data_IF_039138416733
#
_entry.id   IF_039138416733
#
_cell.length_a   1.000
_cell.length_b   1.000
_cell.length_c   1.000
_cell.angle_alpha   90.00
_cell.angle_beta   90.00
_cell.angle_gamma   90.00
#
_symmetry.space_group_name_H-M   'P 1'
#
loop_
_entity.id
_entity.type
_entity.pdbx_description
1 polymer ?
#
# COMPACT_ATOMS: atom_id res chain seq x y z
N UNK A 1 2.33 18.28 -5.03
CA UNK A 1 2.33 17.32 -4.41
C UNK A 1 2.33 17.55 -3.16
N UNK A 2 1.50 16.30 -2.46
CA UNK A 2 1.29 16.64 -0.87
C UNK A 2 2.98 15.57 -0.23
N UNK A 3 3.79 16.29 0.53
CA UNK A 3 4.86 15.32 0.97
C UNK A 3 5.18 15.64 2.34
N UNK A 4 4.65 15.02 3.17
CA UNK A 4 4.70 14.72 4.84
C UNK A 4 5.65 14.60 5.36
N UNK A 5 7.32 14.25 3.86
CA UNK A 5 8.65 13.75 4.57
C UNK A 5 9.26 14.85 4.12
N UNK A 6 9.18 15.95 3.30
CA UNK A 6 10.15 16.55 2.92
C UNK A 6 10.39 18.22 3.59
N UNK A 7 11.53 18.83 3.32
CA UNK A 7 12.48 19.58 4.20
C UNK A 7 11.35 20.84 4.32
N UNK A 8 10.48 21.17 3.51
CA UNK A 8 9.72 22.87 3.51
C UNK A 8 8.44 22.41 4.89
N UNK A 9 8.71 22.78 6.07
CA UNK A 9 7.75 22.75 6.70
C UNK A 9 6.30 22.87 6.64
N UNK A 10 6.25 24.12 5.37
CA UNK A 10 4.94 25.07 5.17
C UNK A 10 4.44 23.73 4.28
N UNK A 11 5.18 23.00 3.40
CA UNK A 11 4.63 22.14 2.28
C UNK A 11 3.80 20.90 3.20
N UNK A 12 4.74 20.66 4.66
CA UNK A 12 4.21 19.37 5.06
C UNK A 12 3.11 19.68 5.90
N UNK A 13 2.83 20.91 6.44
CA UNK A 13 1.89 21.37 7.48
C UNK A 13 0.22 21.32 6.02
N UNK A 14 0.64 22.01 4.86
CA UNK A 14 -0.53 21.60 3.77
C UNK A 14 -0.75 20.50 3.67
N UNK A 15 0.15 19.30 3.57
CA UNK A 15 0.34 18.01 3.35
C UNK A 15 -1.17 17.17 4.44
N UNK A 16 -0.19 17.50 5.63
CA UNK A 16 -0.92 17.13 7.13
C UNK A 16 -2.70 17.66 7.32
N UNK A 17 -2.59 18.92 6.78
CA UNK A 17 -4.27 19.58 6.69
C UNK A 17 -5.23 18.74 5.42
N UNK A 18 -4.10 18.27 4.44
CA UNK A 18 -5.26 17.58 3.42
C UNK A 18 -5.49 16.28 3.72
N UNK A 19 -4.48 15.64 4.51
CA UNK A 19 -5.16 13.99 4.57
C UNK A 19 -6.25 13.98 5.96
N UNK A 20 -6.06 15.24 6.86
CA UNK A 20 -7.15 15.42 8.27
C UNK A 20 -8.44 15.38 7.56
N UNK A 21 -8.32 16.25 6.14
CA UNK A 21 -9.81 16.67 5.61
C UNK A 21 -10.16 15.41 4.32
N UNK A 22 -8.92 14.66 4.32
CA UNK A 22 -9.53 13.31 3.56
C UNK A 22 -10.10 12.20 4.73
N UNK A 23 -9.45 11.83 5.96
CA UNK A 23 -9.77 11.43 6.95
C UNK A 23 -11.12 11.46 7.08
N UNK A 24 -11.44 12.73 7.49
CA UNK A 24 -12.69 13.58 7.95
C UNK A 24 -14.09 12.77 7.19
N UNK A 25 -13.71 13.19 5.27
CA UNK A 25 -14.71 12.74 4.49
C UNK A 25 -14.82 11.24 4.33
N UNK A 26 -13.37 10.47 4.61
CA UNK A 26 -13.81 9.25 4.45
C UNK A 26 -14.42 8.32 5.79
N UNK A 27 -14.61 9.42 6.81
CA UNK A 27 -15.58 8.98 8.09
C UNK A 27 -16.88 8.98 8.04
N UNK A 28 -17.09 10.34 7.43
CA UNK A 28 -18.54 11.05 6.65
C UNK A 28 -19.02 9.81 5.63
N UNK A 29 -18.38 9.39 4.98
CA UNK A 29 -18.84 8.63 3.72
C UNK A 29 -18.94 6.69 4.11
N UNK A 30 -18.62 6.86 5.55
CA UNK A 30 -18.64 5.05 6.33
C UNK A 30 -17.55 4.32 6.02
N UNK A 31 -16.63 4.91 5.26
CA UNK A 31 -15.08 4.28 5.58
C UNK A 31 -14.30 4.03 6.60
N UNK A 32 -13.56 2.65 6.76
CA UNK A 32 -13.63 2.58 7.85
C UNK A 32 -11.45 2.77 7.95
N UNK A 33 -11.19 2.62 6.72
CA UNK A 33 -9.67 3.24 6.39
C UNK A 33 -9.35 4.03 5.57
N UNK A 34 -7.75 4.76 5.01
CA UNK A 34 -7.42 5.12 4.18
C UNK A 34 -6.01 4.63 3.68
N UNK A 35 -5.39 4.26 3.03
CA UNK A 35 -4.24 3.56 2.44
C UNK A 35 -3.42 4.48 1.09
N UNK A 36 -2.35 4.07 1.48
CA UNK A 36 -1.27 4.66 0.02
C UNK A 36 -0.05 5.13 0.25
N UNK A 37 0.51 5.90 -0.78
CA UNK A 37 1.64 6.60 -0.41
C UNK A 37 0.88 7.74 0.38
N UNK A 38 0.67 7.93 1.27
CA UNK A 38 0.32 9.07 1.55
C UNK A 38 1.07 10.08 2.86
N UNK A 39 2.24 9.42 3.55
CA UNK A 39 3.05 9.77 3.78
C UNK A 39 4.10 10.55 3.33
N UNK A 40 4.38 10.87 1.87
CA UNK A 40 5.15 11.84 0.82
C UNK A 40 4.62 11.81 -0.50
N UNK A 41 4.99 12.57 -1.05
CA UNK A 41 5.07 12.87 -2.53
C UNK A 41 5.20 11.35 -3.25
N UNK A 42 4.32 11.08 -4.90
CA UNK A 42 4.63 9.88 -5.34
C UNK A 42 4.61 10.78 -6.68
N UNK A 43 5.00 9.92 -8.05
CA UNK A 43 5.98 9.44 -7.67
C UNK A 43 7.32 10.23 -6.98
N UNK A 44 8.31 9.31 -6.88
CA UNK A 44 9.12 10.49 -6.27
C UNK A 44 10.26 10.64 -7.40
N UNK A 45 10.61 12.09 -7.59
CA UNK A 45 12.06 11.75 -8.57
C UNK A 45 13.28 12.09 -7.90
N UNK A 46 13.78 10.55 -8.50
CA UNK A 46 15.07 10.06 -8.90
C UNK A 46 16.08 11.49 -9.66
N UNK A 47 15.86 11.83 -10.70
CA UNK A 47 16.61 12.46 -12.10
C UNK A 47 17.41 12.88 -11.78
N UNK A 48 16.97 13.88 -10.79
CA UNK A 48 18.39 15.73 -10.44
C UNK A 48 18.87 15.23 -8.94
N UNK A 49 18.51 14.36 -8.06
CA UNK A 49 18.67 14.33 -6.57
C UNK A 49 19.55 12.84 -6.12
N UNK A 50 20.62 13.03 -5.50
CA UNK A 50 20.83 11.76 -5.06
C UNK A 50 20.82 11.71 -3.34
N UNK A 51 19.67 10.80 -3.25
CA UNK A 51 19.24 10.81 -1.87
C UNK A 51 20.21 9.70 -0.65
N UNK A 52 20.69 10.73 0.19
CA UNK A 52 21.60 9.83 1.18
C UNK A 52 21.52 9.46 1.94
N UNK A 53 21.90 8.28 2.90
CA UNK A 53 21.41 8.02 4.07
C UNK A 53 20.96 8.71 4.74
N UNK A 54 21.31 10.25 5.27
CA UNK A 54 21.39 11.12 6.31
C UNK A 54 20.03 11.65 5.92
N UNK A 55 19.56 11.86 4.77
CA UNK A 55 18.41 12.65 4.16
C UNK A 55 17.38 11.12 4.29
N UNK A 56 17.34 10.02 3.67
CA UNK A 56 16.42 9.29 4.27
C UNK A 56 16.09 9.18 5.85
N UNK A 57 17.00 9.39 6.52
CA UNK A 57 17.04 9.18 8.01
C UNK A 57 16.20 10.54 8.23
N UNK A 58 16.47 11.60 8.18
CA UNK A 58 15.73 13.09 7.95
C UNK A 58 14.27 13.28 7.72
N UNK A 59 13.79 12.88 6.57
CA UNK A 59 12.86 12.72 5.68
C UNK A 59 11.75 11.53 6.61
N UNK A 60 12.62 10.50 7.13
CA UNK A 60 11.81 9.50 7.99
C UNK A 60 11.33 10.09 9.41
N UNK A 61 12.38 11.10 9.82
CA UNK A 61 11.96 11.62 11.01
C UNK A 61 10.77 12.76 10.75
N UNK A 62 10.76 13.52 10.12
CA UNK A 62 10.10 14.66 9.47
C UNK A 62 8.66 13.60 9.18
N UNK A 63 8.48 12.64 8.56
CA UNK A 63 7.37 11.82 8.38
C UNK A 63 6.35 11.39 9.65
N UNK A 64 7.28 10.93 10.33
CA UNK A 64 7.00 10.04 11.80
C UNK A 64 6.42 11.35 12.61
N UNK A 65 6.79 12.71 12.25
CA UNK A 65 6.37 14.06 13.28
C UNK A 65 5.38 14.00 12.50
N UNK A 66 4.77 14.27 10.95
CA UNK A 66 4.09 14.86 10.30
C UNK A 66 2.61 13.86 10.31
N UNK A 67 2.81 12.47 10.34
CA UNK A 67 2.01 11.45 11.13
C UNK A 67 1.12 11.92 12.68
N UNK A 68 2.46 12.20 13.48
CA UNK A 68 2.18 12.10 14.75
C UNK A 68 0.95 13.23 14.95
N UNK A 69 0.99 14.45 14.15
CA UNK A 69 -0.14 15.58 14.05
C UNK A 69 -1.41 14.89 13.68
N UNK A 70 -1.40 13.96 12.62
CA UNK A 70 -2.51 13.53 12.15
C UNK A 70 -3.30 12.49 12.62
N UNK A 71 -3.05 11.52 13.68
CA UNK A 71 -3.35 10.70 14.18
C UNK A 71 -4.44 10.87 15.03
N UNK A 72 -4.19 11.75 15.66
CA UNK A 72 -5.11 12.32 16.67
C UNK A 72 -6.85 12.68 15.76
N UNK A 73 -7.05 12.99 14.64
CA UNK A 73 -8.02 13.32 13.63
C UNK A 73 -8.56 11.89 13.34
N UNK A 74 -7.33 10.70 12.75
CA UNK A 74 -7.57 9.42 12.36
C UNK A 74 -8.29 8.40 14.12
N UNK A 75 -7.94 8.59 14.78
CA UNK A 75 -8.45 8.07 16.50
C UNK A 75 -9.95 8.82 16.50
N UNK A 76 -10.26 10.06 16.15
CA UNK A 76 -11.01 10.85 16.31
C UNK A 76 -12.52 10.83 15.35
N UNK A 77 -12.14 9.94 14.58
CA UNK A 77 -13.27 9.35 13.49
C UNK A 77 -12.93 7.81 12.88
N UNK A 78 -11.96 7.12 14.12
CA UNK A 78 -12.27 6.09 13.92
C UNK A 78 -11.60 5.25 12.65
N UNK A 79 -11.06 5.68 11.73
CA UNK A 79 -10.11 5.67 10.35
C UNK A 79 -8.82 5.82 10.41
N UNK A 80 -8.74 4.12 9.91
CA UNK A 80 -7.19 3.69 10.10
C UNK A 80 -6.56 4.35 8.80
N UNK A 81 -5.50 4.47 9.16
CA UNK A 81 -4.27 4.96 7.90
C UNK A 81 -3.30 4.00 7.63
N UNK A 82 -2.92 3.67 6.62
CA UNK A 82 -2.60 2.81 5.61
C UNK A 82 -1.19 2.88 5.16
N UNK A 83 0.03 2.61 5.70
CA UNK A 83 1.37 2.97 4.74
C UNK A 83 1.47 2.11 3.81
N UNK A 84 1.68 2.57 3.11
CA UNK A 84 2.26 1.73 1.56
C UNK A 84 3.60 1.51 1.50
N UNK A 85 3.79 0.00 1.74
CA UNK A 85 5.15 0.03 1.78
C UNK A 85 5.51 -0.46 0.23
N UNK A 86 6.49 0.41 -0.38
CA UNK A 86 6.35 0.16 -1.97
C UNK A 86 8.16 0.01 -2.60
N UNK A 87 8.02 -0.70 -3.40
CA UNK A 87 9.30 -0.87 -3.57
C UNK A 87 9.91 0.19 -3.97
N UNK A 88 11.48 0.37 -4.19
CA UNK A 88 12.73 1.13 -3.97
C UNK A 88 12.49 1.78 -5.73
N UNK A 89 11.83 1.53 -6.78
CA UNK A 89 11.48 2.08 -7.88
C UNK A 89 11.14 3.02 -7.64
N UNK A 90 10.11 3.23 -6.78
CA UNK A 90 8.88 3.72 -6.44
C UNK A 90 8.67 4.75 -5.81
N UNK A 91 9.67 4.61 -4.55
CA UNK A 91 9.89 5.77 -3.41
C UNK A 91 10.58 5.01 -2.61
N UNK A 92 11.66 6.20 -1.61
CA UNK A 92 13.14 5.36 -0.32
C UNK A 92 12.58 5.28 0.87
N UNK A 93 11.64 5.59 1.09
CA UNK A 93 11.23 6.35 2.69
C UNK A 93 11.49 4.62 3.41
N UNK A 94 9.86 3.72 3.09
CA UNK A 94 10.32 2.82 3.35
C UNK A 94 9.76 1.33 2.41
N UNK A 95 10.76 0.49 2.12
CA UNK A 95 10.25 -0.50 1.42
C UNK A 95 10.63 -1.82 1.26
N UNK A 96 10.30 -1.62 2.74
CA UNK A 96 10.09 -3.23 3.68
C UNK A 96 9.78 -3.26 5.04
N UNK A 97 8.30 -4.27 4.89
CA UNK A 97 7.53 -3.97 6.24
C UNK A 97 8.44 -3.94 7.59
N UNK A 98 9.57 -4.23 8.07
CA UNK A 98 10.27 -3.67 9.37
C UNK A 98 10.56 -2.39 8.78
N UNK A 99 11.00 -1.62 8.19
CA UNK A 99 10.95 -0.47 7.96
C UNK A 99 9.63 0.45 8.20
N UNK A 100 8.25 -0.07 7.92
CA UNK A 100 6.74 0.52 7.94
C UNK A 100 6.76 -0.16 9.70
N UNK A 101 7.10 -0.95 10.06
CA UNK A 101 6.93 -1.54 11.46
C UNK A 101 7.65 -0.69 12.17
N UNK A 102 8.74 0.35 12.32
CA UNK A 102 9.94 1.04 13.05
C UNK A 102 8.86 2.51 13.27
N UNK A 103 8.56 2.69 11.82
CA UNK A 103 7.54 4.04 11.31
C UNK A 103 6.00 4.39 12.52
N UNK A 104 5.47 2.68 12.68
CA UNK A 104 4.16 2.50 13.04
C UNK A 104 4.69 2.89 14.60
N UNK A 105 5.24 1.74 15.13
CA UNK A 105 5.76 2.07 16.37
C UNK A 105 6.19 3.67 17.06
N UNK A 106 7.10 4.21 16.06
CA UNK A 106 7.40 5.30 16.14
C UNK A 106 6.44 6.36 16.31
N UNK A 107 5.66 6.63 15.42
CA UNK A 107 4.26 7.47 15.35
C UNK A 107 3.41 6.87 16.91
N UNK A 108 3.38 5.78 16.97
CA UNK A 108 2.81 5.40 18.32
C UNK A 108 1.42 5.28 18.32
N UNK A 109 0.76 5.31 17.53
CA UNK A 109 -0.82 5.04 17.08
C UNK A 109 -1.15 3.76 17.04
N UNK A 110 -2.56 3.18 17.83
CA UNK A 110 -3.17 1.98 17.16
C UNK A 110 -3.79 2.33 15.47
N UNK A 111 -3.81 3.30 15.00
CA UNK A 111 -4.71 3.91 13.65
C UNK A 111 -3.71 4.02 13.03
N UNK A 112 -2.23 3.91 13.02
CA UNK A 112 -1.55 3.74 12.15
C UNK A 112 -1.04 2.49 11.60
N UNK A 113 -1.50 2.04 10.52
CA UNK A 113 -0.73 0.67 10.14
C UNK A 113 -0.18 0.48 8.44
N UNK A 114 0.21 -0.68 8.49
CA UNK A 114 0.93 -0.79 7.35
C UNK A 114 -0.65 -1.38 6.44
N UNK A 115 -0.51 -0.93 4.81
CA UNK A 115 -0.66 -1.53 3.52
C UNK A 115 0.79 -2.11 2.75
N UNK A 116 0.34 -3.75 2.81
CA UNK A 116 1.36 -4.58 2.35
C UNK A 116 0.83 -5.03 0.50
N UNK A 117 1.63 -4.44 -0.13
CA UNK A 117 0.69 -5.30 -1.46
C UNK A 117 2.45 -6.47 -2.39
N UNK A 118 1.80 -7.63 -2.56
CA UNK A 118 2.72 -8.84 -2.88
C UNK A 118 3.74 -8.59 -4.01
N UNK A 119 2.82 -7.47 -5.05
CA UNK A 119 4.19 -6.77 -5.72
C UNK A 119 5.24 -6.24 -5.30
N UNK A 120 5.16 -5.23 -4.48
CA UNK A 120 5.94 -4.41 -3.77
C UNK A 120 7.31 -5.70 -3.00
N UNK A 121 6.55 -6.30 -1.70
CA UNK A 121 6.85 -7.85 -1.26
C UNK A 121 7.89 -8.20 -2.07
N UNK A 122 7.31 -8.57 -3.58
CA UNK A 122 8.00 -9.68 -4.46
C UNK A 122 9.46 -9.41 -5.09
N UNK A 123 9.21 -7.51 -4.94
CA UNK A 123 10.86 -7.14 -5.45
C UNK A 123 11.84 -6.70 -3.60
N UNK A 124 11.79 -6.34 -2.65
CA UNK A 124 12.03 -6.09 -1.75
C UNK A 124 12.17 -7.49 -0.77
N UNK A 125 11.22 -8.41 -0.38
CA UNK A 125 10.91 -9.05 0.56
C UNK A 125 11.88 -10.59 0.34
N UNK A 126 12.43 -11.06 1.17
CA UNK A 126 13.14 -12.20 0.67
C UNK A 126 11.90 -13.26 1.20
N UNK A 127 11.02 -13.25 1.73
CA UNK A 127 10.25 -14.01 2.15
C UNK A 127 8.67 -13.88 2.60
N UNK A 128 7.97 -13.50 1.53
CA UNK A 128 6.44 -12.86 1.62
C UNK A 128 5.51 -13.75 2.93
N UNK A 129 5.52 -14.97 2.68
CA UNK A 129 4.22 -15.37 3.88
C UNK A 129 5.26 -14.90 5.39
N UNK A 130 6.46 -14.94 5.61
CA UNK A 130 7.57 -15.19 6.90
C UNK A 130 6.99 -13.34 7.18
N UNK A 131 7.19 -12.64 6.12
CA UNK A 131 6.65 -11.66 6.43
C UNK A 131 5.44 -10.67 7.55
N UNK A 132 4.62 -11.79 6.12
CA UNK A 132 2.80 -11.26 6.96
C UNK A 132 3.05 -11.61 8.13
N UNK A 133 3.84 -12.75 8.91
CA UNK A 133 3.87 -13.45 10.01
C UNK A 133 4.45 -12.15 10.64
N UNK A 134 5.29 -11.70 10.64
CA UNK A 134 6.58 -11.06 11.50
C UNK A 134 5.57 -9.40 11.73
N UNK A 135 4.69 -8.66 10.21
CA UNK A 135 4.11 -7.64 10.66
C UNK A 135 2.46 -8.03 11.18
N UNK A 136 2.01 -9.40 12.23
CA UNK A 136 0.97 -9.29 12.95
C UNK A 136 0.87 -8.34 14.28
N UNK A 137 -0.20 -7.73 14.08
CA UNK A 137 -1.10 -6.74 14.10
C UNK A 137 -0.61 -5.29 13.86
N UNK A 138 0.16 -4.88 12.50
CA UNK A 138 0.44 -3.87 12.28
C UNK A 138 -0.26 -3.70 11.01
N UNK A 139 -0.66 -4.73 10.06
CA UNK A 139 -0.90 -4.71 9.11
C UNK A 139 -2.37 -3.87 8.84
N UNK A 140 -2.65 -3.11 8.50
CA UNK A 140 -4.32 -3.01 8.15
C UNK A 140 -5.02 -3.09 7.15
N UNK A 141 -4.32 -2.78 5.66
CA UNK A 141 -4.76 -3.17 4.28
C UNK A 141 -3.91 -4.29 3.68
N UNK A 142 -4.66 -5.15 3.02
CA UNK A 142 -3.66 -5.59 1.80
C UNK A 142 -3.81 -5.63 0.43
N UNK A 143 -2.61 -5.75 -0.55
CA UNK A 143 -3.29 -5.80 -1.65
C UNK A 143 -2.20 -6.78 -2.43
N UNK A 144 -3.36 -7.55 -3.32
CA UNK A 144 -2.45 -8.84 -3.98
C UNK A 144 -2.75 -8.49 -5.79
N UNK A 145 -1.53 -8.78 -6.31
CA UNK A 145 -1.08 -8.68 -7.62
C UNK A 145 -0.36 -9.70 -7.94
N UNK A 146 0.01 -10.12 -9.30
CA UNK A 146 1.02 -11.00 -9.89
C UNK A 146 2.64 -9.95 -9.75
N UNK A 147 3.30 -10.39 -9.85
CA UNK A 147 4.64 -9.86 -9.93
C UNK A 147 5.25 -8.78 -11.08
N UNK A 148 3.92 -8.89 -11.64
CA UNK A 148 4.17 -7.92 -13.37
C UNK A 148 2.65 -7.19 -13.22
N UNK A 149 2.43 -6.85 -12.15
CA UNK A 149 1.13 -6.53 -11.97
C UNK A 149 -0.29 -6.14 -12.78
N UNK A 150 -0.16 -7.89 -12.93
CA UNK A 150 -1.41 -8.28 -14.21
C UNK A 150 -2.10 -9.35 -12.58
N UNK A 151 -3.37 -8.86 -12.72
CA UNK A 151 -4.54 -9.79 -12.11
C UNK A 151 -4.23 -11.25 -11.77
N UNK A 152 -4.02 -12.00 -10.37
CA UNK A 152 -3.45 -13.01 -9.86
C UNK A 152 -4.06 -14.20 -11.06
N UNK A 153 -3.58 -15.30 -10.81
CA UNK A 153 -3.80 -16.20 -11.77
C UNK A 153 -2.47 -17.64 -11.29
N UNK A 154 -3.29 -18.68 -12.10
CA UNK A 154 -2.54 -19.94 -11.60
C UNK A 154 -1.48 -20.41 -11.74
N UNK A 155 -0.71 -19.36 -12.84
CA UNK A 155 0.67 -19.77 -13.19
C UNK A 155 1.88 -18.63 -12.61
N UNK A 156 1.08 -18.06 -10.94
CA UNK A 156 2.39 -17.07 -10.05
C UNK A 156 2.93 -17.31 -9.76
N UNK A 157 4.31 -16.94 -9.64
CA UNK A 157 4.98 -16.77 -9.18
C UNK A 157 5.27 -16.49 -7.35
N UNK A 158 3.75 -16.01 -7.00
CA UNK A 158 3.40 -15.70 -5.75
C UNK A 158 3.27 -16.69 -4.70
N UNK A 159 3.32 -17.23 -3.61
CA UNK A 159 2.82 -18.59 -3.10
C UNK A 159 1.77 -18.32 -2.05
N UNK A 160 0.57 -18.02 -3.09
CA UNK A 160 -0.83 -17.67 -2.84
C UNK A 160 -1.39 -18.14 -1.45
N UNK A 161 -0.91 -20.01 -1.85
CA UNK A 161 -1.22 -20.66 -0.28
C UNK A 161 -0.98 -20.67 0.90
N UNK A 162 1.00 -19.89 0.62
CA UNK A 162 1.46 -19.65 1.82
C UNK A 162 1.12 -18.56 2.17
N UNK A 163 0.94 -17.22 1.28
CA UNK A 163 0.34 -16.11 1.45
C UNK A 163 -1.00 -16.25 2.63
N UNK A 164 -2.13 -16.80 2.48
CA UNK A 164 -3.29 -16.66 2.95
C UNK A 164 -3.17 -17.80 3.87
N UNK A 165 -2.49 -18.99 4.43
CA UNK A 165 -1.78 -19.40 5.52
C UNK A 165 -1.45 -18.81 6.66
N UNK A 166 -0.44 -17.95 6.18
CA UNK A 166 -0.16 -16.29 7.12
C UNK A 166 -0.98 -15.39 7.38
N UNK A 167 -1.67 -15.06 6.39
CA UNK A 167 -2.59 -14.05 7.05
C UNK A 167 -3.64 -14.84 7.75
N UNK A 168 -4.30 -15.93 7.53
CA UNK A 168 -5.07 -16.54 8.84
C UNK A 168 -4.38 -17.14 10.31
N UNK A 169 -2.96 -17.52 9.69
CA UNK A 169 -2.19 -17.48 11.16
C UNK A 169 -2.06 -16.07 12.10
N UNK A 170 -2.15 -15.11 11.69
CA UNK A 170 -1.88 -13.75 11.91
C UNK A 170 -3.35 -13.25 12.56
N UNK A 171 -4.36 -13.95 12.24
CA UNK A 171 -5.90 -13.78 12.58
C UNK A 171 -5.96 -12.44 11.73
N UNK A 172 -5.54 -12.19 9.99
CA UNK A 172 -6.87 -10.60 9.27
C UNK A 172 -7.23 -11.06 9.11
N UNK A 173 -7.93 -9.84 9.70
CA UNK A 173 -9.65 -10.20 9.09
C UNK A 173 -10.21 -8.88 8.36
N UNK A 174 -9.02 -8.13 7.86
CA UNK A 174 -9.51 -7.02 6.87
C UNK A 174 -9.28 -7.15 5.06
N UNK A 175 -9.70 -6.18 4.44
CA UNK A 175 -10.20 -6.24 3.69
C UNK A 175 -8.25 -6.76 2.39
N UNK A 176 -8.72 -7.64 1.13
CA UNK A 176 -7.42 -8.41 0.29
C UNK A 176 -8.24 -7.28 -0.96
N UNK A 177 -7.28 -6.97 -1.18
CA UNK A 177 -7.80 -5.89 -2.45
C UNK A 177 -6.98 -6.53 -3.61
N UNK A 178 -7.60 -6.76 -4.99
CA UNK A 178 -6.89 -6.92 -6.18
C UNK A 178 -6.47 -5.65 -6.88
N UNK A 179 -5.11 -5.30 -6.60
CA UNK A 179 -4.70 -4.02 -7.19
C UNK A 179 -3.63 -4.63 -8.69
N UNK A 180 -4.63 -4.58 -9.81
CA UNK A 180 -3.94 -5.08 -11.01
C UNK A 180 -4.28 -4.04 -12.18
N UNK A 181 -3.07 -3.78 -13.06
CA UNK A 181 -3.06 -2.93 -14.18
C UNK A 181 -3.71 -3.68 -15.51
N UNK A 182 -4.43 -3.18 -16.54
CA UNK A 182 -5.01 -3.80 -17.75
C UNK A 182 -4.29 -2.83 -19.04
N UNK A 183 -4.41 -1.97 -18.64
CA UNK A 183 -4.14 -0.49 -19.64
C UNK A 183 -3.09 0.45 -19.99
N UNK A 184 -2.20 0.58 -20.69
CA UNK A 184 -1.12 1.35 -20.92
C UNK A 184 -1.35 3.25 -21.37
N UNK A 185 -0.98 3.99 -21.38
CA UNK A 185 -1.24 5.05 -21.71
C UNK A 185 -1.96 5.75 -20.11
N UNK A 186 -2.28 7.03 -20.84
CA UNK A 186 -2.61 8.42 -20.00
C UNK A 186 -1.60 8.70 -18.94
N UNK A 187 -1.40 9.83 -18.37
CA UNK A 187 -0.87 10.12 -16.97
C UNK A 187 0.17 9.33 -15.31
N UNK A 188 -1.08 8.47 -15.43
CA UNK A 188 -1.46 6.94 -14.27
C UNK A 188 -0.41 6.31 -14.89
N UNK A 189 -0.72 5.66 -16.18
CA UNK A 189 0.39 4.49 -16.82
C UNK A 189 1.65 4.85 -17.40
N UNK A 190 1.67 6.63 -17.01
CA UNK A 190 3.09 7.05 -17.25
C UNK A 190 3.72 7.01 -15.66
N UNK A 191 2.84 7.58 -14.88
CA UNK A 191 4.28 7.08 -13.72
C UNK A 191 4.04 5.95 -12.93
N UNK A 192 2.97 4.98 -13.54
CA UNK A 192 3.50 3.11 -12.92
C UNK A 192 4.31 2.42 -13.90
N UNK A 193 4.65 3.41 -15.15
CA UNK A 193 5.95 2.87 -16.09
C UNK A 193 5.00 1.57 -16.99
N UNK A 194 4.28 2.10 -17.01
CA UNK A 194 3.06 1.26 -18.12
C UNK A 194 3.44 1.51 -19.58
N UNK A 195 4.37 0.42 -20.25
CA UNK A 195 5.00 0.13 -21.51
C UNK A 195 4.14 -0.24 -21.99
N UNK A 196 3.20 -1.72 -21.66
CA UNK A 196 2.79 -2.06 -22.79
C UNK A 196 1.10 -2.70 -21.89
N UNK A 197 0.27 -2.87 -22.63
CA UNK A 197 -0.97 -3.75 -21.73
C UNK A 197 -1.01 -4.53 -21.67
N UNK A 198 -1.72 -4.76 -20.09
CA UNK A 198 -1.64 -6.04 -19.71
C UNK A 198 -2.55 -7.00 -19.85
N UNK A 199 -4.04 -6.91 -20.14
CA UNK A 199 -4.95 -7.76 -20.72
C UNK A 199 -5.04 -7.58 -22.40
N UNK A 200 -5.66 -8.57 -23.05
CA UNK A 200 -5.84 -9.06 -24.46
C UNK A 200 -7.00 -8.60 -24.62
N UNK A 201 -8.00 -8.29 -24.00
CA UNK A 201 -9.06 -7.62 -24.29
C UNK A 201 -9.34 -6.46 -22.99
N UNK A 202 -9.29 -5.33 -23.75
CA UNK A 202 -9.54 -3.58 -22.85
C UNK A 202 -10.57 -3.36 -22.91
N UNK A 203 -11.78 -4.00 -23.45
CA UNK A 203 -13.29 -3.29 -22.99
C UNK A 203 -13.29 -3.34 -22.08
N UNK A 204 -14.39 -2.63 -21.43
CA UNK A 204 -15.18 -2.92 -20.05
C UNK A 204 -15.25 -4.32 -19.57
N UNK A 205 -16.08 -5.03 -20.29
CA UNK A 205 -16.64 -6.31 -20.13
C UNK A 205 -15.52 -7.11 -20.04
N UNK A 206 -14.18 -7.00 -20.63
CA UNK A 206 -12.86 -8.01 -20.93
C UNK A 206 -12.46 -8.11 -19.43
N UNK A 207 -12.43 -6.63 -19.39
CA UNK A 207 -11.46 -6.00 -17.67
C UNK A 207 -11.63 -6.49 -16.69
N UNK A 208 -14.01 -6.22 -16.71
CA UNK A 208 -14.43 -7.05 -15.27
C UNK A 208 -14.05 -8.37 -15.51
N UNK A 209 -14.88 -9.16 -16.77
CA UNK A 209 -14.52 -10.69 -16.51
C UNK A 209 -13.17 -10.90 -15.66
N UNK A 210 -12.33 -10.18 -16.39
CA UNK A 210 -10.41 -10.96 -16.00
C UNK A 210 -10.38 -10.24 -14.27
N UNK A 211 -11.23 -9.28 -13.92
CA UNK A 211 -10.94 -8.94 -12.49
C UNK A 211 -11.98 -10.02 -11.83
N UNK A 212 -13.01 -10.38 -12.00
CA UNK A 212 -13.99 -11.33 -11.61
C UNK A 212 -13.30 -12.70 -11.38
N UNK A 213 -12.05 -13.22 -12.68
CA UNK A 213 -12.23 -14.10 -12.44
C UNK A 213 -10.76 -14.31 -11.64
N UNK A 214 -9.65 -13.08 -11.38
CA UNK A 214 -8.69 -12.90 -10.30
C UNK A 214 -9.33 -13.11 -9.11
N UNK A 215 -10.37 -12.26 -8.69
CA UNK A 215 -11.00 -12.35 -7.17
C UNK A 215 -11.36 -13.71 -6.90
N UNK A 216 -11.99 -14.50 -7.77
CA UNK A 216 -12.28 -15.93 -7.60
C UNK A 216 -10.71 -16.87 -7.55
N UNK A 217 -10.28 -16.67 -8.35
CA UNK A 217 -8.39 -17.45 -7.90
C UNK A 217 -8.12 -17.07 -6.59
N UNK A 218 -8.34 -15.52 -5.93
CA UNK A 218 -7.54 -15.43 -5.13
C UNK A 218 -8.10 -15.91 -3.97
N UNK A 219 -9.42 -15.71 -3.48
CA UNK A 219 -10.63 -16.29 -3.05
C UNK A 219 -10.07 -17.88 -2.66
N UNK A 220 -10.27 -18.82 -3.56
CA UNK A 220 -9.87 -20.01 -3.45
C UNK A 220 -8.26 -20.13 -2.78
N UNK A 221 -7.56 -19.71 -3.06
CA UNK A 221 -5.80 -19.82 -2.82
C UNK A 221 -5.82 -18.79 -1.29
N UNK A 222 -6.37 -18.04 -1.05
CA UNK A 222 -6.11 -17.41 0.43
C UNK A 222 -7.08 -18.66 1.54
N UNK A 223 -7.84 -19.05 0.60
CA UNK A 223 -8.98 -20.28 1.96
C UNK A 223 -9.95 -19.54 2.28
N UNK A 224 -10.24 -18.22 1.61
CA UNK A 224 -11.79 -18.09 1.68
C UNK A 224 -13.22 -18.42 1.50
N UNK A 225 -13.89 -18.11 2.00
CA UNK A 225 -15.57 -18.47 1.59
C UNK A 225 -16.51 -17.85 1.40
N UNK A 226 -17.77 -18.31 0.43
CA UNK A 226 -18.33 -17.41 -0.22
C UNK A 226 -19.13 -16.36 0.61
N UNK A 227 -18.81 -16.77 1.76
CA UNK A 227 -19.43 -15.57 2.76
C UNK A 227 -18.60 -14.49 3.34
N UNK A 228 -16.86 -14.75 3.04
CA UNK A 228 -16.23 -13.92 2.96
C UNK A 228 -16.11 -12.42 1.73
N UNK A 229 -17.26 -12.40 1.18
CA UNK A 229 -17.14 -11.13 0.10
C UNK A 229 -18.33 -10.36 -0.09
#
# INVERSE_FOLDING_TARGET
GWDMSGDDETLRDKAIEHLKRAIEGMSLLGAADIGGIVYSNWPADYSHHIIEPDEKKRRTENCINSLRKVMKTAEDNQVTVNLEIVNRFEHFLMNTAAEGIEVCKAVGSPNCKLLLDCFHMNIEEDDIPETIRRSKGYIGHFHVSEPNRKVPYHTSRIPWKKVGAALREIGYDKSVIVESFYKTGGEQGHNMRMWRDLAEDLSLEGRLALATQGIGYIRDQLGGTEDDF
#
